data_IF_162197842682
#
_entry.id   IF_162197842682
#
_cell.length_a   1.000
_cell.length_b   1.000
_cell.length_c   1.000
_cell.angle_alpha   90.00
_cell.angle_beta   90.00
_cell.angle_gamma   90.00
#
_symmetry.space_group_name_H-M   'P 1'
#
loop_
_entity.id
_entity.type
_entity.pdbx_description
1 polymer ?
#
# COMPACT_ATOMS: atom_id res chain seq x y z
N UNK A 1 15.26 60.50 30.76
CA UNK A 1 15.57 59.62 29.81
C UNK A 1 14.54 58.03 30.02
N UNK A 2 13.83 58.13 28.94
CA UNK A 2 12.90 56.99 29.11
C UNK A 2 13.44 55.43 28.79
N UNK A 3 13.71 54.80 29.12
CA UNK A 3 14.31 53.09 28.71
C UNK A 3 13.13 52.40 27.85
N UNK A 4 12.81 52.82 26.32
CA UNK A 4 11.96 51.50 25.97
C UNK A 4 12.50 50.18 26.17
N UNK A 5 11.87 49.34 26.74
CA UNK A 5 11.89 47.63 26.50
C UNK A 5 11.38 47.21 25.41
N UNK A 6 12.03 46.91 25.07
CA UNK A 6 11.56 46.05 23.46
C UNK A 6 11.12 44.71 23.81
N UNK A 7 9.62 44.04 24.28
CA UNK A 7 9.49 42.55 24.40
C UNK A 7 9.81 42.49 22.92
N UNK A 8 10.57 40.98 22.65
CA UNK A 8 10.48 40.18 21.52
C UNK A 8 9.24 39.26 22.02
N UNK A 9 8.46 38.97 20.87
CA UNK A 9 7.34 37.96 21.08
C UNK A 9 7.83 37.10 20.07
N UNK A 10 8.64 35.88 20.85
CA UNK A 10 8.66 34.76 19.82
C UNK A 10 7.86 34.01 19.71
N UNK A 11 7.22 34.25 18.40
CA UNK A 11 6.27 33.47 17.68
C UNK A 11 7.00 31.77 17.61
N UNK A 12 6.09 30.99 18.57
CA UNK A 12 6.97 29.79 18.04
C UNK A 12 5.63 28.80 16.86
N UNK A 13 6.46 29.18 16.06
CA UNK A 13 5.67 28.16 14.99
C UNK A 13 5.19 26.69 15.14
N UNK A 14 3.64 26.49 14.89
CA UNK A 14 3.30 25.10 15.60
C UNK A 14 4.41 24.39 14.30
N UNK A 15 5.00 23.45 15.23
CA UNK A 15 5.98 22.17 14.39
C UNK A 15 4.39 21.40 13.96
N UNK A 16 4.73 21.73 12.29
CA UNK A 16 3.98 20.59 11.34
C UNK A 16 4.27 19.17 12.09
N UNK A 17 3.72 18.36 12.72
CA UNK A 17 3.88 17.53 12.90
C UNK A 17 3.43 16.26 11.63
N UNK A 18 4.38 15.28 11.19
CA UNK A 18 4.21 15.20 10.08
C UNK A 18 3.04 13.84 10.28
N UNK A 19 2.09 13.77 8.61
CA UNK A 19 1.29 13.20 9.00
C UNK A 19 1.16 11.64 9.43
N UNK A 20 0.42 10.59 10.61
CA UNK A 20 0.82 8.89 10.31
C UNK A 20 0.07 8.79 9.91
N UNK A 21 0.45 8.62 8.76
CA UNK A 21 0.05 8.02 7.42
C UNK A 21 -0.71 6.93 7.96
N UNK A 22 0.38 6.19 9.01
CA UNK A 22 -0.01 4.48 9.19
C UNK A 22 -1.48 4.15 9.45
N UNK A 23 -1.62 5.71 11.08
CA UNK A 23 -2.83 6.04 11.61
C UNK A 23 -4.07 6.04 10.24
N UNK A 24 -3.74 6.96 9.30
CA UNK A 24 -4.68 6.83 7.98
C UNK A 24 -5.01 5.72 7.26
N UNK A 25 -4.07 4.73 7.14
CA UNK A 25 -4.42 3.65 7.05
C UNK A 25 -5.24 2.73 7.51
N UNK A 26 -4.77 2.47 8.45
CA UNK A 26 -5.57 1.88 9.55
C UNK A 26 -7.12 2.39 9.70
N UNK A 27 -6.92 3.13 10.06
CA UNK A 27 -8.67 4.17 9.67
C UNK A 27 -9.61 3.49 8.47
N UNK A 28 -8.57 3.62 7.53
CA UNK A 28 -9.07 3.38 6.21
C UNK A 28 -9.65 1.35 6.10
N UNK A 29 -8.52 0.54 6.67
CA UNK A 29 -9.24 -0.31 7.39
C UNK A 29 -10.16 -1.08 8.39
N UNK A 30 -10.11 -0.04 9.01
CA UNK A 30 -11.55 -0.25 10.13
C UNK A 30 -12.72 0.05 9.47
N UNK A 31 -12.62 0.88 8.31
CA UNK A 31 -13.64 1.22 7.34
C UNK A 31 -14.15 0.39 5.98
N UNK A 32 -13.62 -0.58 6.02
CA UNK A 32 -13.62 -1.48 5.57
C UNK A 32 -15.08 -2.98 5.72
N UNK A 33 -15.71 -3.51 4.52
CA UNK A 33 -16.38 -4.67 4.90
C UNK A 33 -15.68 -5.34 5.56
N UNK A 34 -16.79 -6.32 6.23
CA UNK A 34 -16.10 -7.69 6.25
C UNK A 34 -16.36 -8.92 5.44
N UNK A 35 -15.45 -10.17 5.06
CA UNK A 35 -16.34 -11.00 4.35
C UNK A 35 -16.14 -11.37 2.99
N UNK A 36 -17.61 -11.43 2.18
CA UNK A 36 -17.73 -11.29 0.78
C UNK A 36 -16.73 -12.59 -0.13
N UNK A 37 -16.02 -13.19 0.45
CA UNK A 37 -15.13 -14.46 -0.22
C UNK A 37 -14.01 -13.50 -0.94
N UNK A 38 -13.14 -14.85 -1.94
CA UNK A 38 -11.92 -14.41 -2.27
C UNK A 38 -12.38 -15.06 -3.74
N UNK A 39 -11.73 -13.89 -5.01
CA UNK A 39 -11.60 -14.75 -6.33
C UNK A 39 -10.96 -13.69 -6.93
N UNK A 40 -10.28 -14.18 -7.71
CA UNK A 40 -9.54 -13.52 -9.11
C UNK A 40 -10.02 -13.85 -10.13
N UNK A 41 -11.36 -13.96 -10.34
CA UNK A 41 -11.77 -13.54 -12.09
C UNK A 41 -11.70 -11.99 -12.62
N UNK A 42 -11.84 -11.71 -14.14
CA UNK A 42 -11.99 -10.83 -14.92
C UNK A 42 -12.94 -10.34 -14.42
N UNK A 43 -14.16 -10.87 -13.51
CA UNK A 43 -15.78 -9.86 -13.01
C UNK A 43 -15.08 -9.45 -11.75
N UNK A 44 -14.29 -10.29 -10.83
CA UNK A 44 -13.43 -9.29 -9.25
C UNK A 44 -12.94 -8.70 -9.92
N UNK A 45 -12.02 -8.09 -10.93
CA UNK A 45 -11.31 -7.11 -11.01
C UNK A 45 -12.07 -6.18 -11.79
N UNK A 46 -13.33 -6.55 -12.56
CA UNK A 46 -14.45 -5.12 -13.35
C UNK A 46 -14.76 -4.89 -12.27
N UNK A 47 -15.17 -5.72 -10.60
CA UNK A 47 -16.04 -5.27 -9.82
C UNK A 47 -15.16 -3.99 -8.76
N UNK A 48 -13.90 -4.27 -8.49
CA UNK A 48 -12.21 -3.48 -8.04
C UNK A 48 -12.56 -2.34 -8.78
N UNK A 49 -12.77 -2.00 -10.17
CA UNK A 49 -13.05 -0.92 -10.96
C UNK A 49 -14.19 0.00 -10.54
N UNK A 50 -15.23 -0.43 -10.80
CA UNK A 50 -16.66 -0.10 -10.14
C UNK A 50 -16.54 0.22 -8.40
N UNK A 51 -15.94 -0.04 -8.15
CA UNK A 51 -15.84 0.33 -6.33
C UNK A 51 -15.10 1.47 -6.37
N UNK A 52 -14.58 2.04 -7.40
CA UNK A 52 -14.10 3.06 -7.35
C UNK A 52 -14.03 4.34 -8.22
N UNK A 53 -14.75 5.60 -8.11
CA UNK A 53 -14.85 6.51 -8.72
C UNK A 53 -14.45 7.68 -8.48
N UNK A 54 -14.19 8.09 -9.90
CA UNK A 54 -13.79 10.00 -9.52
C UNK A 54 -14.46 10.73 -9.72
N UNK A 55 -14.40 11.57 -8.53
CA UNK A 55 -14.97 12.98 -8.54
C UNK A 55 -14.17 14.00 -9.30
N UNK A 56 -15.12 15.08 -9.33
CA UNK A 56 -14.10 16.33 -9.50
C UNK A 56 -12.55 16.98 -9.26
N UNK A 57 -12.75 16.52 -7.00
CA UNK A 57 -11.69 16.78 -6.42
C UNK A 57 -12.08 15.87 -5.45
N UNK A 58 -12.39 14.46 -5.72
CA UNK A 58 -12.02 13.36 -4.89
C UNK A 58 -12.36 12.19 -5.31
N UNK A 59 -11.87 10.84 -4.59
CA UNK A 59 -11.88 9.81 -4.57
C UNK A 59 -13.68 8.93 -3.91
N UNK A 60 -14.22 8.51 -4.88
CA UNK A 60 -14.88 7.89 -4.25
C UNK A 60 -14.86 5.90 -3.78
N UNK A 61 -14.97 5.39 -3.32
CA UNK A 61 -14.55 4.21 -2.17
C UNK A 61 -15.16 3.85 -1.74
N UNK A 62 -15.82 2.34 -2.68
CA UNK A 62 -17.77 1.70 -2.10
C UNK A 62 -16.55 0.16 -2.05
N UNK A 63 -15.96 -0.12 -1.38
CA UNK A 63 -15.41 -1.48 -1.11
C UNK A 63 -16.56 -2.70 -1.04
N UNK A 64 -17.44 -2.50 -0.41
CA UNK A 64 -18.54 -3.41 -0.67
C UNK A 64 -19.15 -4.04 -2.38
N UNK A 65 -18.65 -2.67 -3.23
CA UNK A 65 -19.13 -3.51 -4.35
C UNK A 65 -18.14 -4.56 -5.18
N UNK A 66 -16.95 -4.18 -4.68
CA UNK A 66 -15.67 -4.89 -5.09
C UNK A 66 -15.38 -6.28 -4.14
N UNK A 67 -16.57 -7.38 -3.90
CA UNK A 67 -17.08 -8.00 -3.09
C UNK A 67 -17.39 -9.75 -4.68
N UNK A 68 -16.99 -10.79 -4.63
CA UNK A 68 -15.41 -10.84 -3.74
C UNK A 68 -14.52 -10.36 -4.02
N UNK A 69 -13.11 -10.31 -3.57
CA UNK A 69 -12.15 -9.71 -3.35
C UNK A 69 -11.03 -10.21 -3.26
N UNK A 70 -9.38 -9.42 -4.06
CA UNK A 70 -8.49 -10.42 -3.67
C UNK A 70 -6.93 -9.59 -3.06
N UNK A 71 -6.00 -10.04 -2.83
CA UNK A 71 -5.54 -9.68 -1.78
C UNK A 71 -5.00 -8.02 -1.98
N UNK A 72 -4.08 -7.78 -3.08
CA UNK A 72 -3.38 -6.56 -4.23
C UNK A 72 -4.96 -5.96 -4.24
N UNK A 73 -5.88 -5.98 -4.45
CA UNK A 73 -7.70 -5.00 -4.74
C UNK A 73 -8.01 -4.41 -3.47
N UNK A 74 -7.81 -5.88 -2.46
CA UNK A 74 -7.86 -5.15 -0.97
C UNK A 74 -7.31 -4.15 -0.35
N UNK A 75 -5.81 -3.85 -0.76
CA UNK A 75 -4.91 -3.35 0.29
C UNK A 75 -5.09 -2.17 -0.68
N UNK A 76 -5.14 -2.62 -1.98
CA UNK A 76 -5.18 -0.99 -3.02
C UNK A 76 -6.39 0.02 -2.66
N UNK A 77 -7.77 -0.84 -2.84
CA UNK A 77 -9.00 -0.28 -2.39
C UNK A 77 -8.26 0.65 -0.92
N UNK A 78 -7.93 0.39 0.61
CA UNK A 78 -7.46 0.65 1.16
C UNK A 78 -6.71 2.33 1.32
N UNK A 79 -5.15 2.06 0.30
CA UNK A 79 -4.60 3.06 -0.01
C UNK A 79 -5.32 4.15 -0.27
N UNK A 80 -6.50 4.21 -1.40
CA UNK A 80 -7.24 4.53 -2.13
C UNK A 80 -7.96 5.41 -0.87
N UNK A 81 -8.72 4.59 -0.05
CA UNK A 81 -9.24 5.24 1.22
C UNK A 81 -8.70 6.49 2.13
N UNK A 82 -7.30 5.96 2.36
CA UNK A 82 -6.26 6.56 3.05
C UNK A 82 -6.27 8.18 2.59
N UNK A 83 -5.96 7.90 1.04
CA UNK A 83 -5.66 9.08 0.45
C UNK A 83 -6.97 10.24 0.58
N UNK A 84 -8.60 9.13 0.01
CA UNK A 84 -9.61 10.40 -0.16
C UNK A 84 -10.23 10.78 1.32
N UNK A 85 -9.70 10.12 2.08
CA UNK A 85 -10.03 10.43 3.43
C UNK A 85 -9.18 11.82 3.88
N UNK A 86 -7.51 11.70 3.63
CA UNK A 86 -7.23 12.46 3.89
C UNK A 86 -7.19 13.89 2.61
N UNK A 87 -8.02 14.03 1.81
CA UNK A 87 -8.42 14.99 0.84
C UNK A 87 -9.46 15.46 1.18
N UNK A 88 -10.69 14.86 1.61
CA UNK A 88 -11.67 15.04 2.81
C UNK A 88 -11.58 16.17 3.91
N UNK A 89 -10.09 16.04 4.18
CA UNK A 89 -10.19 16.58 5.49
C UNK A 89 -8.70 17.83 5.44
N UNK A 90 -8.29 18.13 3.84
CA UNK A 90 -7.41 19.07 3.53
C UNK A 90 -6.23 18.61 4.13
N UNK A 91 -6.37 17.12 4.52
CA UNK A 91 -4.40 17.32 4.52
C UNK A 91 -3.97 16.76 3.72
N UNK A 92 -4.18 16.44 2.50
CA UNK A 92 -3.89 16.13 1.04
C UNK A 92 -4.30 16.60 0.02
N UNK A 93 -3.54 17.26 -1.02
CA UNK A 93 -4.58 17.92 -2.19
C UNK A 93 -3.38 17.13 -3.53
N UNK A 94 -4.38 16.55 -4.50
CA UNK A 94 -4.32 15.75 -5.50
C UNK A 94 -4.97 16.39 -6.77
N UNK A 95 -4.55 16.75 -7.65
CA UNK A 95 -5.41 17.43 -8.79
C UNK A 95 -6.41 16.16 -9.18
N UNK A 96 -7.35 16.50 -10.08
CA UNK A 96 -7.86 15.17 -10.54
C UNK A 96 -7.23 13.93 -11.73
N UNK A 97 -6.41 15.06 -12.42
CA UNK A 97 -5.28 13.82 -13.21
C UNK A 97 -4.84 12.96 -12.66
N UNK A 98 -4.15 13.52 -11.13
CA UNK A 98 -4.00 12.53 -10.63
C UNK A 98 -4.70 11.50 -10.06
N UNK A 99 -5.61 11.62 -9.60
CA UNK A 99 -6.80 10.65 -8.98
C UNK A 99 -7.03 9.53 -10.26
N UNK A 100 -7.75 10.33 -11.11
CA UNK A 100 -7.71 9.44 -12.36
C UNK A 100 -6.70 8.53 -12.66
N UNK A 101 -5.71 9.18 -12.76
CA UNK A 101 -4.71 8.31 -13.09
C UNK A 101 -3.65 6.93 -11.55
N UNK A 102 -4.52 6.96 -10.28
CA UNK A 102 -4.73 6.38 -9.25
C UNK A 102 -5.98 5.09 -9.88
N UNK A 103 -6.77 5.49 -10.33
CA UNK A 103 -7.78 4.44 -10.07
C UNK A 103 -7.54 3.38 -11.12
N UNK A 104 -8.21 2.30 -10.33
CA UNK A 104 -7.80 1.17 -11.03
C UNK A 104 -8.48 0.73 -12.58
N UNK A 105 -7.63 0.50 -13.40
CA UNK A 105 -8.02 0.81 -15.19
C UNK A 105 -7.78 -0.87 -15.59
N UNK A 106 -8.13 -0.81 -16.53
CA UNK A 106 -7.32 -2.07 -17.51
C UNK A 106 -6.17 -1.97 -17.72
N UNK A 107 -5.13 -1.88 -16.74
CA UNK A 107 -3.66 -2.12 -16.36
C UNK A 107 -2.94 -3.57 -16.48
N UNK A 108 -2.17 -3.87 -17.01
CA UNK A 108 -1.36 -4.78 -17.33
C UNK A 108 -0.43 -5.06 -16.22
N UNK A 109 0.67 -6.04 -15.30
CA UNK A 109 0.98 -5.78 -15.15
C UNK A 109 2.07 -4.84 -15.11
N UNK A 110 3.06 -4.07 -14.09
CA UNK A 110 3.94 -3.38 -14.66
C UNK A 110 3.43 -1.44 -15.07
N UNK A 111 1.88 -1.40 -15.36
CA UNK A 111 1.51 -0.46 -16.45
C UNK A 111 0.73 0.45 -15.03
N UNK A 112 1.00 1.86 -15.05
CA UNK A 112 0.17 2.74 -14.54
C UNK A 112 0.56 2.49 -13.12
N UNK A 113 -0.72 2.78 -12.17
CA UNK A 113 -0.24 2.49 -10.80
C UNK A 113 -0.67 1.37 -10.43
N UNK A 114 -2.11 1.06 -11.27
CA UNK A 114 -2.55 -0.24 -10.44
C UNK A 114 -2.13 -1.44 -11.00
N UNK A 115 -1.39 -1.39 -11.99
CA UNK A 115 -0.87 -2.61 -12.76
C UNK A 115 0.58 -2.52 -12.07
N UNK A 116 1.07 -1.63 -11.24
CA UNK A 116 2.36 -2.09 -11.05
C UNK A 116 1.87 -2.74 -9.67
N UNK A 117 0.96 -2.02 -8.81
CA UNK A 117 0.07 -2.52 -7.57
C UNK A 117 0.59 -3.81 -7.49
N UNK A 118 -0.62 -4.03 -8.67
CA UNK A 118 -1.30 -5.75 -8.79
C UNK A 118 -0.17 -6.74 -9.17
N UNK A 119 0.99 -6.11 -10.12
CA UNK A 119 2.11 -6.83 -10.00
C UNK A 119 2.14 -7.54 -9.34
N UNK A 120 3.12 -9.63 -9.39
CA UNK A 120 3.84 -10.08 -8.94
C UNK A 120 4.82 -9.64 -8.52
N UNK A 121 5.97 -10.65 -7.31
CA UNK A 121 6.91 -10.07 -7.10
C UNK A 121 6.95 -8.95 -5.74
N UNK A 122 7.31 -7.27 -6.26
CA UNK A 122 7.61 -6.42 -5.18
C UNK A 122 6.39 -5.38 -5.43
N UNK A 123 5.05 -5.70 -6.61
CA UNK A 123 4.95 -4.57 -7.01
C UNK A 123 4.46 -3.40 -6.27
N UNK A 124 3.77 -3.65 -4.86
CA UNK A 124 3.50 -2.27 -4.14
C UNK A 124 4.76 -1.40 -3.89
N UNK A 125 5.85 -2.38 -3.08
CA UNK A 125 7.20 -1.64 -2.70
C UNK A 125 7.96 -0.75 -4.01
N UNK A 126 7.97 -1.42 -5.01
CA UNK A 126 8.30 -0.79 -6.88
C UNK A 126 7.94 0.37 -6.90
N UNK A 127 6.42 0.84 -6.80
CA UNK A 127 5.41 1.59 -6.67
C UNK A 127 5.90 3.02 -5.89
N UNK A 128 6.09 2.69 -4.84
CA UNK A 128 6.81 3.09 -3.73
C UNK A 128 7.88 4.22 -3.92
N UNK A 129 9.04 2.90 -4.35
CA UNK A 129 10.08 3.66 -4.70
C UNK A 129 10.14 4.58 -5.99
N UNK A 130 9.67 4.30 -7.15
CA UNK A 130 9.60 5.19 -8.09
C UNK A 130 8.80 6.56 -7.86
N UNK A 131 7.81 6.70 -7.52
CA UNK A 131 7.50 8.05 -6.79
C UNK A 131 7.63 8.45 -5.64
N UNK A 132 8.84 7.85 -4.86
CA UNK A 132 9.21 8.25 -3.69
C UNK A 132 8.06 8.68 -2.57
N UNK A 133 6.98 8.15 -2.65
CA UNK A 133 5.86 7.88 -1.59
C UNK A 133 5.77 7.63 -0.46
N UNK A 134 7.22 7.18 -0.33
CA UNK A 134 7.23 6.41 1.26
C UNK A 134 8.71 5.65 0.85
N UNK A 135 8.94 4.51 2.30
CA UNK A 135 10.07 3.78 1.91
C UNK A 135 9.66 2.15 2.37
N UNK A 136 10.62 1.56 1.45
CA UNK A 136 10.23 0.14 2.00
C UNK A 136 11.88 -0.34 2.48
N UNK A 137 11.84 -1.70 3.14
CA UNK A 137 12.33 -2.38 4.18
C UNK A 137 11.95 -4.20 4.61
N UNK A 138 12.94 -4.61 5.00
CA UNK A 138 12.42 -5.79 5.37
C UNK A 138 12.51 -6.41 6.83
N UNK A 139 13.06 -5.67 7.47
CA UNK A 139 13.25 -5.47 9.22
C UNK A 139 11.71 -5.45 9.88
N UNK A 140 11.60 -6.81 10.51
CA UNK A 140 10.33 -7.05 11.07
C UNK A 140 10.46 -6.06 12.58
N UNK A 141 11.27 -5.26 13.22
CA UNK A 141 11.76 -4.57 14.35
C UNK A 141 11.46 -3.26 13.88
N UNK A 142 11.92 -2.32 12.83
CA UNK A 142 10.85 -1.43 11.72
C UNK A 142 9.88 -1.54 11.36
N UNK A 143 8.72 -2.34 11.57
CA UNK A 143 7.52 -2.47 10.72
C UNK A 143 6.80 -2.22 12.18
N UNK A 144 5.71 -1.16 11.23
CA UNK A 144 4.71 -0.85 12.26
C UNK A 144 3.08 -0.69 11.93
N UNK A 145 1.72 -1.33 12.67
CA UNK A 145 0.70 -1.56 12.03
C UNK A 145 0.56 -0.29 11.26
N UNK A 146 -0.59 -0.65 10.77
CA UNK A 146 -0.61 0.22 8.73
C UNK A 146 0.45 0.33 8.03
N UNK A 147 2.01 -0.31 8.21
CA UNK A 147 2.62 -0.72 6.66
C UNK A 147 2.24 -2.05 6.03
N UNK A 148 2.15 -1.64 4.64
CA UNK A 148 1.71 -2.53 3.49
C UNK A 148 2.85 -3.57 3.25
N UNK A 149 2.17 -4.51 3.01
CA UNK A 149 3.12 -5.70 3.45
C UNK A 149 2.95 -6.76 2.22
N UNK A 150 4.46 -6.99 1.46
CA UNK A 150 4.31 -8.08 1.01
C UNK A 150 4.50 -9.02 0.91
N UNK A 151 4.17 -10.19 1.51
CA UNK A 151 4.15 -11.69 1.83
C UNK A 151 4.54 -12.67 0.92
N UNK A 152 5.78 -13.17 0.97
CA UNK A 152 6.14 -14.34 0.08
C UNK A 152 6.48 -15.78 0.74
N UNK A 153 5.29 -16.54 0.48
CA UNK A 153 5.01 -18.25 1.55
C UNK A 153 6.42 -18.66 0.68
N UNK A 154 7.10 -18.52 -0.19
CA UNK A 154 8.29 -19.12 -0.17
C UNK A 154 9.22 -18.48 -1.33
N UNK A 155 10.23 -18.80 -1.19
CA UNK A 155 11.55 -18.65 -1.82
C UNK A 155 11.71 -17.98 -3.04
N UNK A 156 10.40 -17.92 -3.85
CA UNK A 156 10.10 -18.05 -5.10
C UNK A 156 9.80 -16.00 -5.30
N UNK A 157 10.39 -15.48 -6.27
CA UNK A 157 9.71 -14.09 -6.91
C UNK A 157 9.03 -14.53 -8.36
N UNK A 158 8.13 -13.52 -8.74
CA UNK A 158 7.63 -13.75 -10.26
C UNK A 158 6.87 -15.23 -10.38
N UNK A 159 6.71 -15.47 -11.70
CA UNK A 159 6.22 -16.35 -12.47
C UNK A 159 5.55 -17.57 -11.60
N UNK A 160 6.66 -18.24 -10.25
CA UNK A 160 6.40 -19.17 -9.55
C UNK A 160 5.72 -18.72 -8.05
N UNK A 161 6.07 -17.42 -8.02
CA UNK A 161 5.57 -16.56 -6.15
C UNK A 161 3.97 -17.28 -5.89
N UNK A 162 3.98 -17.34 -4.58
CA UNK A 162 3.14 -17.76 -4.06
C UNK A 162 3.15 -16.48 -2.97
N UNK A 163 2.35 -15.40 -3.37
CA UNK A 163 2.77 -14.14 -2.52
C UNK A 163 1.28 -13.80 -2.14
N UNK A 164 1.37 -12.54 -1.09
CA UNK A 164 0.29 -11.73 -0.20
C UNK A 164 0.63 -11.18 -0.44
N UNK A 165 -0.51 -9.71 -0.52
CA UNK A 165 -0.57 -8.41 -0.46
C UNK A 165 -1.43 -7.71 1.33
N UNK A 166 -0.94 -7.65 2.08
CA UNK A 166 -1.02 -7.28 3.48
C UNK A 166 -1.35 -5.95 3.96
N UNK A 167 -2.19 -5.40 4.77
CA UNK A 167 -1.58 -4.53 5.50
C UNK A 167 -1.27 -5.00 7.10
N UNK A 168 -0.25 -4.56 7.34
CA UNK A 168 0.27 -5.74 9.02
C UNK A 168 -0.14 -4.55 9.97
N UNK A 169 -0.75 -5.56 10.75
CA UNK A 169 -1.07 -5.00 11.94
C UNK A 169 -0.27 -5.52 13.11
N UNK A 170 0.76 -5.88 13.85
CA UNK A 170 1.35 -6.38 14.19
C UNK A 170 1.79 -7.64 14.26
N UNK A 171 2.84 -8.32 15.46
CA UNK A 171 3.70 -9.15 15.52
C UNK A 171 2.83 -9.60 17.52
N UNK A 172 2.56 -10.72 17.39
CA UNK A 172 1.58 -11.41 18.93
C UNK A 172 2.65 -12.43 18.86
N UNK A 173 2.69 -13.02 20.42
CA UNK A 173 2.87 -14.23 20.84
C UNK A 173 1.20 -15.53 21.16
N UNK A 174 1.12 -16.05 20.29
CA UNK A 174 0.17 -17.15 20.68
C UNK A 174 0.60 -18.47 20.70
N UNK A 175 0.38 -19.27 22.19
CA UNK A 175 0.53 -19.93 22.68
C UNK A 175 1.94 -20.82 22.81
N UNK A 176 3.16 -19.53 22.94
CA UNK A 176 4.29 -19.70 22.62
C UNK A 176 4.76 -19.70 21.45
N UNK A 177 3.96 -19.02 20.06
CA UNK A 177 4.62 -19.44 18.64
C UNK A 177 4.59 -17.59 18.50
N UNK A 178 5.40 -17.33 17.69
CA UNK A 178 5.74 -15.76 17.42
C UNK A 178 4.48 -15.90 15.70
N UNK A 179 4.03 -15.17 15.97
CA UNK A 179 2.52 -15.05 14.76
C UNK A 179 3.03 -13.38 14.05
N UNK A 180 2.00 -13.10 12.77
CA UNK A 180 1.94 -11.95 12.34
C UNK A 180 0.48 -12.03 12.86
N UNK A 181 0.24 -10.66 12.58
CA UNK A 181 -1.59 -10.67 12.79
C UNK A 181 -1.43 -9.51 11.68
N UNK A 182 -2.41 -9.63 10.09
CA UNK A 182 -2.88 -8.72 8.96
C UNK A 182 -3.91 -8.70 8.52
N UNK A 183 -4.14 -7.47 8.14
CA UNK A 183 -5.75 -7.01 7.35
C UNK A 183 -5.43 -7.86 5.85
N UNK A 184 -6.51 -8.37 4.90
CA UNK A 184 -6.35 -8.21 3.71
C UNK A 184 -7.79 -9.11 3.05
N UNK A 185 -7.34 -9.34 2.05
CA UNK A 185 -8.75 -10.23 1.08
C UNK A 185 -7.89 -11.41 1.17
N UNK A 186 -8.63 -12.70 2.27
CA UNK A 186 -8.11 -13.62 2.90
C UNK A 186 -8.98 -14.76 2.30
N UNK A 187 -8.28 -16.11 1.42
CA UNK A 187 -9.04 -17.20 1.25
C UNK A 187 -9.89 -18.02 2.51
N UNK A 188 -10.67 -18.59 2.32
CA UNK A 188 -12.18 -18.12 1.37
C UNK A 188 -13.00 -17.23 1.49
N UNK A 189 -12.43 -16.40 3.42
CA UNK A 189 -13.23 -15.65 3.44
C UNK A 189 -13.72 -14.12 2.85
N UNK A 190 -12.30 -13.51 2.17
CA UNK A 190 -12.14 -12.12 1.85
C UNK A 190 -11.82 -11.47 3.04
N UNK A 191 -12.73 -10.15 3.19
CA UNK A 191 -12.24 -8.95 3.70
C UNK A 191 -11.96 -9.52 5.55
N UNK A 192 -10.81 -9.46 5.98
CA UNK A 192 -10.84 -9.69 7.15
C UNK A 192 -9.01 -9.77 7.69
N UNK A 193 -9.36 -9.88 9.09
CA UNK A 193 -8.02 -10.11 9.80
C UNK A 193 -7.52 -11.56 9.64
N UNK A 194 -6.34 -11.83 9.82
CA UNK A 194 -5.43 -13.24 9.90
C UNK A 194 -4.54 -12.70 10.58
N UNK A 195 -4.07 -14.27 11.11
CA UNK A 195 -3.03 -14.49 12.42
C UNK A 195 -2.42 -15.77 11.40
N UNK A 196 -0.81 -15.80 11.35
CA UNK A 196 -0.10 -16.81 10.72
C UNK A 196 1.06 -16.87 11.56
N UNK A 197 1.81 -17.77 12.21
CA UNK A 197 2.93 -18.30 12.66
C UNK A 197 4.00 -17.47 11.64
N UNK A 198 4.84 -16.78 12.26
CA UNK A 198 6.03 -16.60 11.33
C UNK A 198 6.55 -16.95 10.57
N UNK A 199 7.19 -17.91 11.15
CA UNK A 199 8.15 -19.10 10.93
C UNK A 199 7.35 -19.30 9.06
N UNK A 200 6.01 -19.52 9.20
CA UNK A 200 5.57 -19.74 7.64
C UNK A 200 5.85 -18.76 6.79
N UNK A 201 6.19 -17.17 7.07
CA UNK A 201 6.27 -16.60 5.84
C UNK A 201 7.84 -16.30 5.76
N UNK A 202 8.53 -17.21 4.41
CA UNK A 202 9.41 -17.16 3.76
C UNK A 202 10.51 -15.66 3.70
N UNK A 203 9.71 -14.94 2.88
CA UNK A 203 10.12 -13.43 2.91
C UNK A 203 8.74 -12.55 3.08
N UNK A 204 9.55 -10.89 3.61
CA UNK A 204 8.75 -10.20 4.25
C UNK A 204 9.50 -8.72 3.46
N UNK A 205 8.30 -7.80 2.68
CA UNK A 205 8.84 -6.87 2.13
C UNK A 205 7.43 -5.66 2.39
N UNK A 206 7.90 -4.67 3.37
CA UNK A 206 7.18 -3.84 3.85
C UNK A 206 7.62 -2.16 2.94
N UNK A 207 6.32 -1.13 3.27
CA UNK A 207 6.13 -0.12 2.68
C UNK A 207 5.16 0.73 3.23
N UNK A 208 6.38 1.85 3.92
CA UNK A 208 5.18 2.71 4.82
C UNK A 208 5.11 3.73 4.05
N UNK A 209 4.01 4.42 3.61
CA UNK A 209 3.65 5.54 3.36
C UNK A 209 4.05 6.90 3.66
N UNK A 210 4.83 8.10 3.47
CA UNK A 210 4.93 9.10 4.81
C UNK A 210 4.97 10.21 3.43
N UNK A 211 4.85 10.15 2.09
CA UNK A 211 4.87 11.25 1.49
C UNK A 211 3.56 11.01 0.16
N UNK A 212 2.35 10.55 0.69
CA UNK A 212 1.43 10.45 -0.52
C UNK A 212 1.40 11.99 -1.54
N UNK A 213 1.03 12.90 -1.36
CA UNK A 213 1.88 14.24 -2.18
C UNK A 213 2.41 13.74 -3.54
N UNK A 214 3.39 13.10 -3.27
CA UNK A 214 4.05 12.35 -4.34
C UNK A 214 3.44 11.27 -5.53
N UNK A 215 2.06 10.84 -4.79
CA UNK A 215 1.17 10.42 -6.13
C UNK A 215 1.15 11.24 -7.23
N UNK A 216 1.15 12.83 -7.28
CA UNK A 216 1.11 13.41 -7.91
C UNK A 216 2.26 13.51 -9.69
N UNK A 217 3.02 12.56 -9.15
CA UNK A 217 4.10 12.03 -9.95
C UNK A 217 4.05 11.17 -11.11
N UNK A 218 2.97 10.57 -10.66
CA UNK A 218 2.34 9.20 -11.00
C UNK A 218 2.44 9.68 -12.93
N UNK A 219 1.94 10.52 -13.35
CA UNK A 219 1.89 10.96 -15.12
C UNK A 219 3.69 10.88 -15.61
N UNK A 220 4.46 11.07 -14.30
CA UNK A 220 6.21 11.09 -14.82
C UNK A 220 6.71 9.80 -14.93
N UNK A 221 6.16 8.98 -14.21
CA UNK A 221 6.71 7.35 -14.23
C UNK A 221 6.63 7.05 -15.90
N UNK A 222 7.02 5.90 -15.99
CA UNK A 222 7.45 5.39 -17.62
C UNK A 222 5.99 4.26 -17.89
N UNK A 223 5.67 4.60 -18.66
CA UNK A 223 3.89 3.72 -19.25
C UNK A 223 3.93 2.34 -18.89
N UNK A 224 5.55 1.72 -18.67
CA UNK A 224 5.51 0.43 -18.28
C UNK A 224 6.46 -0.20 -17.34
N UNK A 225 6.46 -0.23 -16.56
CA UNK A 225 7.70 -0.87 -15.57
C UNK A 225 8.23 -2.21 -16.30
N UNK A 226 8.93 -2.09 -17.07
CA UNK A 226 9.56 -3.78 -17.76
C UNK A 226 10.03 -4.70 -16.19
N UNK A 227 10.33 -4.74 -15.32
CA UNK A 227 10.61 -5.60 -14.61
C UNK A 227 9.59 -6.28 -13.91
N UNK A 228 8.29 -5.70 -13.23
CA UNK A 228 6.94 -5.52 -13.32
C UNK A 228 6.37 -6.47 -14.41
N UNK A 229 6.16 -6.01 -15.61
CA UNK A 229 5.92 -6.95 -16.51
C UNK A 229 6.19 -8.14 -16.89
N UNK A 230 7.52 -8.21 -16.96
CA UNK A 230 8.10 -9.74 -16.75
C UNK A 230 8.00 -10.79 -15.76
N UNK A 231 7.38 -10.40 -15.00
CA UNK A 231 7.21 -11.27 -13.74
C UNK A 231 6.17 -12.34 -13.68
N UNK A 232 5.41 -12.07 -14.64
CA UNK A 232 4.41 -13.24 -14.76
C UNK A 232 4.99 -14.02 -15.77
N UNK A 233 6.52 -14.33 -16.26
CA UNK A 233 6.24 -14.96 -17.53
C UNK A 233 8.11 -15.52 -16.79
N UNK A 234 8.66 -14.53 -15.79
CA UNK A 234 10.24 -15.06 -15.51
C UNK A 234 10.52 -15.28 -13.78
N UNK A 235 11.02 -15.71 -13.58
CA UNK A 235 11.83 -15.68 -12.05
C UNK A 235 12.16 -14.80 -11.65
N UNK A 236 12.41 -14.25 -10.37
CA UNK A 236 13.19 -13.40 -9.96
C UNK A 236 13.87 -14.01 -8.62
N UNK A 237 14.76 -13.00 -8.04
CA UNK A 237 14.88 -13.33 -6.71
C UNK A 237 14.54 -12.37 -5.86
N UNK A 238 14.25 -12.89 -4.55
CA UNK A 238 14.37 -11.67 -3.25
C UNK A 238 14.79 -10.72 -3.45
N UNK A 239 16.71 -11.23 -3.59
CA UNK A 239 17.29 -9.78 -3.69
C UNK A 239 17.26 -8.77 -5.12
N UNK A 240 17.23 -9.18 -5.88
CA UNK A 240 16.79 -8.75 -6.86
C UNK A 240 15.58 -7.66 -6.85
N UNK A 241 14.24 -7.92 -6.20
CA UNK A 241 13.17 -7.57 -5.91
C UNK A 241 13.73 -5.81 -5.09
N UNK A 242 14.33 -6.57 -3.71
CA UNK A 242 14.49 -5.87 -2.72
C UNK A 242 15.74 -4.47 -3.56
N UNK A 243 16.47 -4.96 -4.67
CA UNK A 243 17.17 -3.85 -5.52
C UNK A 243 16.46 -3.02 -5.99
N UNK A 244 15.49 -3.59 -6.58
CA UNK A 244 14.12 -3.36 -7.27
C UNK A 244 13.48 -2.06 -6.74
N UNK A 245 13.05 -1.98 -5.62
CA UNK A 245 12.35 -1.74 -4.85
C UNK A 245 13.16 -0.47 -3.82
N UNK A 246 14.53 0.04 -4.03
CA UNK A 246 15.20 0.68 -3.58
C UNK A 246 16.09 0.10 -1.71
N UNK A 247 15.57 -1.29 -1.83
CA UNK A 247 16.06 -1.56 0.04
C UNK A 247 17.47 -2.81 -0.42
N UNK A 248 18.50 -2.24 0.33
CA UNK A 248 19.89 -2.95 0.54
C UNK A 248 18.92 -3.85 1.09
N UNK A 249 19.63 -5.13 0.37
CA UNK A 249 19.61 -6.27 1.30
C UNK A 249 21.46 -6.83 2.13
N UNK A 250 21.19 -7.11 3.66
CA UNK A 250 22.08 -7.72 3.79
C UNK A 250 23.43 -8.36 2.70
N UNK A 251 24.23 -8.42 2.81
CA UNK A 251 24.96 -9.70 2.23
C UNK A 251 25.27 -10.74 3.46
#
# INVERSE_FOLDING_TARGET
>A
MRILRLLAVLLIAPSLHAADWNAAVLAAVRSMPTGGGYSVTSETSARLRAATGVGADNLRISPAIARPSYCSGATYLVLLKALAGAQATGALQLDPATLQALAPAMQRDGQGAWGRWNANGPGTARLFHELGVGRNFTSWEAARPGDFLKIFWRDAVGSDERGHSVIFLGVENRDGVESVRFWSSNKPDGYGEKVVPKAKIARALFSRLEQPERFAGIARVPAVDPYLASLLERRSSFAEACAKSGVAVPR
#
